data_IF_265464049782
#
_entry.id   IF_265464049782
#
_cell.length_a   1.000
_cell.length_b   1.000
_cell.length_c   1.000
_cell.angle_alpha   90.00
_cell.angle_beta   90.00
_cell.angle_gamma   90.00
#
_symmetry.space_group_name_H-M   'P 1'
#
loop_
_entity.id
_entity.type
_entity.pdbx_description
1 polymer ?
#
# COMPACT_ATOMS: atom_id res chain seq x y z
N UNK A 1 -8.86 -7.47 13.49
CA UNK A 1 -9.13 -6.92 12.14
C UNK A 1 -10.83 -6.98 12.29
N UNK A 2 -11.54 -7.45 12.72
CA UNK A 2 -13.18 -7.05 12.66
C UNK A 2 -13.69 -6.37 12.85
N UNK A 3 -12.88 -4.88 13.55
CA UNK A 3 -12.98 -3.64 13.46
C UNK A 3 -12.60 -3.00 12.15
N UNK A 4 -12.01 -3.13 11.01
CA UNK A 4 -11.24 -2.53 9.94
C UNK A 4 -12.91 -2.79 9.07
N UNK A 5 -13.41 -1.85 8.30
CA UNK A 5 -14.81 -2.06 8.11
C UNK A 5 -14.13 -1.50 6.04
N UNK A 6 -13.45 -0.76 6.08
CA UNK A 6 -13.40 -0.88 4.94
C UNK A 6 -11.42 -0.05 4.50
N UNK A 7 -11.00 -0.45 3.52
CA UNK A 7 -9.49 0.65 3.18
C UNK A 7 -9.52 1.33 1.81
N UNK A 8 -9.69 2.72 2.53
CA UNK A 8 -9.68 3.82 1.75
C UNK A 8 -8.56 4.39 0.82
N UNK A 9 -7.38 5.02 1.41
CA UNK A 9 -6.55 5.09 0.54
C UNK A 9 -5.09 4.45 0.90
N UNK A 10 -4.64 3.72 0.50
CA UNK A 10 -2.91 3.49 0.23
C UNK A 10 -2.37 4.51 -0.49
N UNK A 11 -0.91 4.47 0.23
CA UNK A 11 0.15 5.61 -0.35
C UNK A 11 1.90 4.76 0.13
N UNK A 12 1.52 4.22 -0.95
CA UNK A 12 3.14 2.83 -1.26
C UNK A 12 4.40 4.08 -1.81
N UNK A 13 5.27 4.15 -1.15
CA UNK A 13 6.55 4.88 -1.74
C UNK A 13 7.59 3.73 -1.66
N UNK A 14 8.07 3.60 -2.79
CA UNK A 14 9.14 2.55 -3.19
C UNK A 14 10.85 3.23 -3.18
N UNK A 15 11.39 2.72 -2.47
CA UNK A 15 13.22 3.54 -2.69
C UNK A 15 13.70 2.87 -4.13
N UNK A 16 13.74 3.63 -4.79
CA UNK A 16 14.17 3.27 -6.59
C UNK A 16 15.13 3.95 -6.99
N UNK A 17 16.06 2.87 -7.67
CA UNK A 17 16.88 4.09 -8.93
C UNK A 17 16.38 4.50 -10.06
N UNK A 18 16.81 5.78 -10.09
CA UNK A 18 16.39 6.07 -11.29
C UNK A 18 16.56 5.21 -12.34
N UNK A 19 14.96 5.84 -12.91
CA UNK A 19 14.99 5.02 -14.36
C UNK A 19 13.83 3.61 -13.67
N UNK A 20 13.77 3.18 -12.52
CA UNK A 20 12.33 2.25 -12.43
C UNK A 20 11.00 3.01 -12.56
N UNK A 21 10.31 2.32 -13.35
CA UNK A 21 8.86 3.09 -12.83
C UNK A 21 7.94 1.68 -13.37
N UNK A 22 8.37 1.00 -12.39
CA UNK A 22 7.84 -0.02 -11.92
C UNK A 22 7.38 -0.57 -10.51
N UNK A 23 6.95 0.47 -9.75
CA UNK A 23 6.59 0.96 -8.41
C UNK A 23 5.24 0.15 -8.58
N UNK A 24 4.39 0.25 -9.47
CA UNK A 24 3.21 -0.29 -9.37
C UNK A 24 3.38 -1.72 -8.89
N UNK A 25 4.09 -2.45 -9.72
CA UNK A 25 3.98 -3.90 -9.42
C UNK A 25 5.18 -3.96 -8.30
N UNK A 26 5.83 -3.33 -7.53
CA UNK A 26 6.30 -3.75 -6.37
C UNK A 26 5.14 -3.65 -5.43
N UNK A 27 4.27 -2.61 -4.98
CA UNK A 27 3.14 -2.40 -4.16
C UNK A 27 2.07 -3.31 -4.49
N UNK A 28 2.02 -4.11 -5.72
CA UNK A 28 0.99 -4.93 -6.05
C UNK A 28 1.36 -6.50 -4.85
N UNK A 29 2.36 -6.49 -4.04
CA UNK A 29 2.62 -7.41 -3.15
C UNK A 29 1.64 -7.16 -1.44
N UNK A 30 1.75 -5.65 -1.70
CA UNK A 30 0.48 -5.09 -0.37
C UNK A 30 -0.78 -5.30 -0.84
N UNK A 31 -1.36 -5.11 -2.25
CA UNK A 31 -2.71 -4.86 -2.26
C UNK A 31 -3.22 -6.24 -2.56
N UNK A 32 -2.43 -7.71 -2.95
CA UNK A 32 -3.07 -8.74 -2.90
C UNK A 32 -3.05 -9.12 -1.83
N UNK A 33 -2.09 -8.90 -0.82
CA UNK A 33 -2.32 -9.29 0.69
C UNK A 33 -3.43 -8.47 1.25
N UNK A 34 -3.47 -7.54 1.49
CA UNK A 34 -4.57 -6.63 1.81
C UNK A 34 -6.53 -7.06 1.62
N UNK A 35 -6.03 -7.21 -0.37
CA UNK A 35 -7.46 -8.26 -0.48
C UNK A 35 -7.70 -9.86 -0.43
N UNK A 36 -6.30 -10.57 0.29
CA UNK A 36 -6.59 -11.97 0.69
C UNK A 36 -6.57 -12.22 2.08
N UNK A 37 -6.42 -11.13 2.88
CA UNK A 37 -6.87 -10.85 4.19
C UNK A 37 -8.00 -10.73 4.63
N UNK A 38 -8.41 -9.35 4.17
CA UNK A 38 -9.74 -8.80 4.20
C UNK A 38 -10.99 -9.48 3.59
N UNK A 39 -10.74 -9.67 2.14
CA UNK A 39 -11.59 -9.78 0.84
C UNK A 39 -12.20 -8.72 -0.10
N UNK A 40 -12.24 -8.85 -1.02
CA UNK A 40 -12.91 -7.69 -1.98
C UNK A 40 -13.55 -6.36 -1.46
N UNK A 41 -14.25 -6.86 -0.56
CA UNK A 41 -15.59 -5.97 -0.06
C UNK A 41 -14.84 -4.97 0.84
N UNK A 42 -14.05 -5.56 2.04
CA UNK A 42 -12.79 -4.62 2.65
C UNK A 42 -11.87 -4.26 2.15
N UNK A 43 -11.45 -4.81 1.31
CA UNK A 43 -10.00 -4.89 1.32
C UNK A 43 -9.67 -3.43 0.12
N UNK A 44 -10.71 -3.61 -0.82
CA UNK A 44 -10.44 -2.85 -2.26
C UNK A 44 -10.08 -1.68 -1.69
N UNK A 45 -9.23 -1.22 -2.30
CA UNK A 45 -8.72 0.54 -1.75
C UNK A 45 -8.41 1.41 -3.21
N UNK A 46 -8.56 2.71 -2.81
CA UNK A 46 -7.52 3.45 -4.15
C UNK A 46 -6.05 3.47 -3.79
N UNK A 47 -5.29 3.78 -4.35
CA UNK A 47 -3.81 3.70 -4.34
C UNK A 47 -3.18 5.13 -5.39
N UNK A 48 -2.27 5.06 -4.49
CA UNK A 48 -1.20 5.70 -4.93
C UNK A 48 0.33 4.86 -5.01
N UNK A 49 1.40 4.61 -6.21
CA UNK A 49 2.74 4.18 -5.57
C UNK A 49 3.40 5.31 -6.69
N UNK A 50 4.51 5.48 -5.83
CA UNK A 50 5.58 6.40 -6.36
C UNK A 50 7.42 5.86 -5.93
N UNK A 51 7.70 6.09 -6.58
CA UNK A 51 9.60 6.30 -6.26
C UNK A 51 10.00 7.35 -5.73
N UNK A 52 10.57 6.94 -4.50
CA UNK A 52 11.86 7.83 -3.48
C UNK A 52 13.04 7.65 -3.89
N UNK A 53 14.05 8.69 -4.02
CA UNK A 53 15.30 8.76 -3.81
C UNK A 53 15.80 8.04 -2.53
N UNK A 54 15.04 7.84 -1.56
CA UNK A 54 15.78 7.34 -0.33
C UNK A 54 14.71 7.45 0.81
N UNK A 55 14.47 6.38 1.66
CA UNK A 55 13.09 6.02 2.55
C UNK A 55 14.06 6.00 4.23
N UNK A 56 13.24 6.85 5.60
CA UNK A 56 13.92 6.29 6.71
C UNK A 56 14.22 4.92 6.51
N UNK A 57 15.27 4.62 7.24
CA UNK A 57 15.99 3.38 7.80
C UNK A 57 16.71 2.77 6.47
N UNK A 58 16.17 3.26 5.28
CA UNK A 58 16.91 2.46 4.37
C UNK A 58 15.64 1.62 3.90
N UNK A 59 14.74 2.20 4.14
CA UNK A 59 13.33 0.61 3.46
C UNK A 59 13.29 0.50 2.38
N UNK A 60 13.00 -0.22 1.83
CA UNK A 60 12.85 -0.90 0.76
C UNK A 60 11.54 -0.14 0.06
N UNK A 61 10.75 -0.39 1.02
CA UNK A 61 9.14 -0.03 0.76
C UNK A 61 8.62 0.93 2.11
N UNK A 62 7.61 1.77 1.82
CA UNK A 62 7.23 2.35 3.08
C UNK A 62 5.71 2.59 2.62
N UNK A 63 4.85 2.43 3.25
CA UNK A 63 3.76 2.03 3.24
C UNK A 63 2.69 2.95 4.05
N UNK A 64 1.39 3.70 3.91
CA UNK A 64 0.80 4.45 4.37
C UNK A 64 -1.02 4.37 4.15
N UNK A 65 -1.57 4.13 4.82
CA UNK A 65 -2.77 3.87 4.75
C UNK A 65 -4.17 4.73 5.40
N UNK A 66 -5.40 4.85 5.40
CA UNK A 66 -6.55 5.85 5.46
C UNK A 66 -7.71 4.46 5.88
N UNK A 67 -8.27 4.05 6.94
CA UNK A 67 -9.19 2.51 7.03
C UNK A 67 -10.59 3.35 7.84
N UNK A 68 -11.53 3.03 7.73
CA UNK A 68 -12.61 3.01 8.41
C UNK A 68 -12.39 1.73 9.28
N UNK A 69 -13.03 2.34 10.35
CA UNK A 69 -13.14 1.51 11.80
C UNK A 69 -14.29 1.82 12.21
N UNK A 70 -14.93 0.61 12.56
CA UNK A 70 -16.36 0.29 13.31
C UNK A 70 -15.83 0.67 14.70
N UNK A 71 -16.68 1.53 15.78
CA UNK A 71 -16.41 2.16 16.98
C UNK A 71 -15.82 0.56 17.48
#
# INVERSE_FOLDING_TARGET
MSRVTGWVRVFGMVNSALGHVEQHLVLNGFSDLILRVFGRKTGRHARSANGKAALPMNFAIEVEAELLAAP
#
